data_IF_406482284740
#
_entry.id   IF_406482284740
#
_cell.length_a   1.000
_cell.length_b   1.000
_cell.length_c   1.000
_cell.angle_alpha   90.00
_cell.angle_beta   90.00
_cell.angle_gamma   90.00
#
_symmetry.space_group_name_H-M   'P 1'
#
loop_
_entity.id
_entity.type
_entity.pdbx_description
1 polymer ?
#
# COMPACT_ATOMS: atom_id res chain seq x y z
N UNK A 1 17.39 -17.86 5.69
CA UNK A 1 17.40 -16.23 5.52
C UNK A 1 16.62 -15.56 4.30
N UNK A 2 16.66 -15.16 2.72
CA UNK A 2 16.24 -14.83 2.03
C UNK A 2 14.67 -15.23 2.14
N UNK A 3 14.16 -16.08 1.43
CA UNK A 3 12.63 -16.61 1.32
C UNK A 3 11.69 -15.94 2.82
N UNK A 4 12.62 -15.89 3.58
CA UNK A 4 11.85 -15.91 5.19
C UNK A 4 12.09 -14.06 5.02
N UNK A 5 13.31 -13.53 4.31
CA UNK A 5 13.34 -11.71 4.35
C UNK A 5 12.11 -11.36 3.12
N UNK A 6 11.90 -12.00 2.12
CA UNK A 6 11.06 -11.38 1.11
C UNK A 6 9.65 -12.05 1.94
N UNK A 7 9.14 -13.15 2.36
CA UNK A 7 7.70 -13.24 3.08
C UNK A 7 7.55 -12.34 4.52
N UNK A 8 8.55 -11.46 4.97
CA UNK A 8 8.30 -10.24 6.12
C UNK A 8 8.36 -9.21 5.45
N UNK A 9 8.95 -8.68 4.09
CA UNK A 9 8.51 -7.76 3.14
C UNK A 9 7.31 -7.84 2.80
N UNK A 10 7.07 -8.34 2.20
CA UNK A 10 5.43 -9.14 1.83
C UNK A 10 4.21 -8.37 2.77
N UNK A 11 4.70 -8.49 4.12
CA UNK A 11 4.11 -7.49 5.49
C UNK A 11 4.15 -6.52 5.23
N UNK A 12 4.96 -5.87 4.86
CA UNK A 12 5.39 -4.39 4.86
C UNK A 12 4.71 -4.01 4.10
N UNK A 13 4.37 -2.82 4.10
CA UNK A 13 2.94 -1.94 3.48
C UNK A 13 4.09 -0.63 3.40
N UNK A 14 3.66 0.29 2.05
CA UNK A 14 4.38 1.52 1.26
C UNK A 14 4.50 1.75 2.58
N UNK A 15 5.74 2.46 3.45
CA UNK A 15 5.95 3.69 4.86
C UNK A 15 6.10 4.39 4.22
N UNK A 16 7.25 4.88 3.18
CA UNK A 16 7.14 6.25 2.55
C UNK A 16 5.55 7.24 2.34
N UNK A 17 4.85 6.32 1.30
CA UNK A 17 3.46 6.89 1.34
C UNK A 17 3.09 7.03 2.59
N UNK A 18 2.83 6.00 3.30
CA UNK A 18 1.78 6.33 4.62
C UNK A 18 2.33 7.30 5.56
N UNK A 19 3.71 7.60 6.01
CA UNK A 19 4.20 8.52 6.74
C UNK A 19 4.24 9.80 6.28
N UNK A 20 3.91 10.20 4.46
CA UNK A 20 3.79 11.38 4.03
C UNK A 20 2.28 12.24 4.02
N UNK A 21 1.74 11.15 3.88
CA UNK A 21 0.21 10.80 4.36
C UNK A 21 -0.39 11.33 5.35
N UNK A 22 0.37 10.81 6.42
CA UNK A 22 0.57 11.35 7.86
C UNK A 22 0.50 12.36 8.38
N UNK A 23 1.89 12.73 7.74
CA UNK A 23 2.69 14.69 7.87
C UNK A 23 1.58 15.31 7.11
N UNK A 24 0.39 15.20 6.22
CA UNK A 24 -0.13 16.16 5.48
C UNK A 24 -1.64 15.76 6.05
N UNK A 25 -1.35 15.29 6.87
CA UNK A 25 -2.96 15.06 7.86
C UNK A 25 -4.18 14.46 7.24
N UNK A 26 -3.77 13.84 6.45
CA UNK A 26 -5.09 12.59 5.27
C UNK A 26 -4.51 11.51 5.38
N UNK A 27 -4.04 11.05 6.42
CA UNK A 27 -4.27 9.72 6.78
C UNK A 27 -5.11 9.27 7.21
N UNK A 28 -5.86 7.79 7.27
CA UNK A 28 -6.89 7.26 7.48
C UNK A 28 -6.59 6.26 8.55
N UNK A 29 -7.13 6.20 9.31
CA UNK A 29 -7.71 4.93 10.52
C UNK A 29 -6.62 3.60 10.21
N UNK A 30 -7.00 3.18 9.38
CA UNK A 30 -6.39 2.21 8.52
C UNK A 30 -5.14 1.73 8.32
N UNK A 31 -4.74 3.39 7.56
CA UNK A 31 -3.26 3.42 7.24
C UNK A 31 -2.51 3.64 8.63
N UNK A 32 -2.68 4.19 9.28
CA UNK A 32 -1.57 4.11 10.87
C UNK A 32 -1.51 2.81 11.65
N UNK A 33 -3.07 1.83 11.34
CA UNK A 33 -2.84 0.38 11.98
C UNK A 33 -1.78 -0.02 10.85
N UNK A 34 -2.06 0.29 9.58
CA UNK A 34 -1.32 -0.57 8.72
C UNK A 34 0.95 -0.27 9.24
N UNK A 35 0.91 1.01 9.59
CA UNK A 35 2.16 1.65 9.46
C UNK A 35 2.73 0.46 11.03
N UNK A 36 1.51 0.97 12.06
CA UNK A 36 1.97 -0.17 13.39
C UNK A 36 2.35 -1.51 13.11
N UNK A 37 1.39 -2.19 12.44
CA UNK A 37 1.99 -3.68 11.61
C UNK A 37 3.25 -3.40 10.78
N UNK A 38 4.07 -2.75 10.01
CA UNK A 38 4.69 -2.23 9.09
C UNK A 38 5.92 -2.82 9.86
N UNK A 39 5.68 -1.48 10.77
CA UNK A 39 6.90 -1.28 12.00
C UNK A 39 7.13 -2.25 12.60
N UNK A 40 6.12 -3.43 13.22
CA UNK A 40 6.03 -4.64 14.01
C UNK A 40 6.88 -5.65 13.35
N UNK A 41 7.19 -5.63 12.22
CA UNK A 41 8.08 -6.65 11.41
C UNK A 41 9.50 -6.21 11.48
N UNK A 42 9.97 -4.74 11.62
CA UNK A 42 11.68 -4.54 11.54
C UNK A 42 12.05 -5.05 12.48
N UNK A 43 11.93 -5.86 14.04
CA UNK A 43 13.03 -6.16 14.76
C UNK A 43 12.89 -7.79 14.57
N UNK A 44 12.36 -8.31 13.90
CA UNK A 44 12.28 -9.96 13.00
C UNK A 44 13.27 -9.49 11.83
N UNK A 45 12.88 -8.65 10.79
CA UNK A 45 14.09 -8.50 9.70
C UNK A 45 15.22 -8.32 10.42
N UNK A 46 15.98 -7.19 11.22
CA UNK A 46 16.78 -7.02 11.83
C UNK A 46 17.52 -8.86 12.23
N UNK A 47 17.04 -9.65 12.68
CA UNK A 47 17.35 -10.76 13.32
C UNK A 47 17.89 -11.32 12.45
N UNK A 48 17.36 -11.20 10.78
CA UNK A 48 17.54 -12.45 9.85
C UNK A 48 18.88 -11.63 9.08
N UNK A 49 19.51 -10.23 9.35
CA UNK A 49 20.25 -10.24 8.43
C UNK A 49 21.55 -10.14 9.95
N UNK A 50 22.87 -10.70 8.55
CA UNK A 50 23.96 -11.29 9.53
C UNK A 50 24.61 -10.49 9.80
N UNK A 51 25.54 -10.07 10.97
CA UNK A 51 26.88 -9.52 11.51
C UNK A 51 27.98 -9.86 10.27
N UNK A 52 28.28 -8.80 10.11
CA UNK A 52 29.58 -8.54 8.63
C UNK A 52 29.18 -8.58 7.38
N UNK A 53 27.97 -8.41 7.00
CA UNK A 53 27.63 -8.72 5.49
C UNK A 53 28.12 -7.11 5.15
N UNK A 54 28.07 -7.33 3.97
CA UNK A 54 28.36 -6.20 2.78
C UNK A 54 27.25 -5.28 2.97
N UNK A 55 26.14 -5.65 3.66
CA UNK A 55 25.02 -4.97 3.76
C UNK A 55 24.48 -4.96 5.08
N UNK A 56 25.44 -4.51 6.34
CA UNK A 56 25.96 -4.12 7.39
C UNK A 56 25.37 -2.60 7.35
N UNK A 57 25.79 -1.69 6.70
CA UNK A 57 25.00 -0.45 6.90
C UNK A 57 23.77 0.00 6.52
N UNK A 58 22.61 -1.14 6.00
CA UNK A 58 21.39 -0.84 6.32
C UNK A 58 21.10 -1.35 7.61
N UNK A 59 21.93 -1.65 8.97
CA UNK A 59 21.12 -2.14 10.22
C UNK A 59 21.44 -0.72 10.41
N UNK A 60 22.01 -0.05 10.32
CA UNK A 60 22.14 1.31 11.22
C UNK A 60 21.00 2.17 10.53
N UNK A 61 20.53 1.92 9.15
CA UNK A 61 18.96 2.91 9.04
C UNK A 61 17.99 2.17 9.72
N UNK A 62 18.16 0.41 9.57
CA UNK A 62 16.88 -0.06 10.17
C UNK A 62 16.51 -0.67 11.59
N UNK A 63 16.37 1.12 12.27
CA UNK A 63 16.17 1.26 13.47
C UNK A 63 14.67 0.55 14.22
N UNK A 64 14.83 -0.02 14.80
CA UNK A 64 12.82 -0.17 15.29
C UNK A 64 12.44 1.24 15.88
N UNK A 65 10.93 1.59 15.25
CA UNK A 65 10.13 2.92 16.11
C UNK A 65 9.35 2.25 16.71
N UNK A 66 9.89 1.58 17.94
CA UNK A 66 9.17 1.06 19.12
C UNK A 66 8.54 2.29 19.61
N UNK A 67 8.67 3.20 19.74
CA UNK A 67 7.83 4.54 20.60
C UNK A 67 6.93 4.75 19.84
N UNK A 68 6.88 4.72 18.32
CA UNK A 68 5.73 4.71 17.33
C UNK A 68 4.54 3.87 16.98
N UNK A 69 5.45 2.50 17.56
CA UNK A 69 4.30 1.38 17.53
C UNK A 69 3.46 1.03 18.43
N UNK A 70 4.03 1.64 19.89
CA UNK A 70 3.27 1.66 21.18
C UNK A 70 2.48 2.70 20.98
N UNK A 71 2.52 3.87 20.83
CA UNK A 71 1.95 4.79 20.71
C UNK A 71 0.22 4.34 19.79
N UNK A 72 0.62 4.11 18.65
CA UNK A 72 -0.84 3.53 17.79
C UNK A 72 -1.14 2.95 18.56
N UNK A 73 -0.56 1.65 19.04
CA UNK A 73 -1.15 0.46 19.83
C UNK A 73 -1.71 1.44 20.69
N UNK A 74 -1.49 1.87 21.73
CA UNK A 74 -2.09 1.92 22.71
C UNK A 74 -3.11 3.37 22.50
N UNK A 75 -3.46 4.14 21.32
CA UNK A 75 -4.23 5.05 20.49
C UNK A 75 -5.06 4.45 20.07
N UNK A 76 -4.86 3.44 19.02
CA UNK A 76 -5.89 3.43 17.76
C UNK A 76 -6.06 1.85 17.83
N UNK A 77 -7.31 1.56 18.13
CA UNK A 77 -7.82 0.12 17.69
C UNK A 77 -7.33 -1.00 16.75
N UNK A 78 -7.21 -2.09 16.94
CA UNK A 78 -6.54 -3.07 16.03
C UNK A 78 -6.56 -3.06 15.06
N UNK A 79 -8.43 -3.04 14.47
CA UNK A 79 -9.01 -3.19 13.06
C UNK A 79 -9.67 -1.77 13.06
N UNK A 80 -9.40 -0.86 12.82
CA UNK A 80 -9.83 0.18 12.57
C UNK A 80 -10.70 0.74 11.91
N UNK A 81 -11.76 1.06 11.43
CA UNK A 81 -12.54 1.41 10.38
C UNK A 81 -11.71 2.34 8.99
N UNK A 82 -12.17 2.35 8.11
CA UNK A 82 -11.87 2.96 6.66
C UNK A 82 -11.59 4.47 7.13
N UNK A 83 -12.59 5.36 7.25
CA UNK A 83 -13.19 6.25 8.13
C UNK A 83 -12.59 6.88 9.22
N UNK A 84 -12.50 8.13 9.16
CA UNK A 84 -12.70 8.60 10.91
C UNK A 84 -14.05 8.92 11.42
N UNK A 85 -15.32 8.72 10.29
CA UNK A 85 -16.76 9.37 10.03
C UNK A 85 -17.58 8.06 10.91
N UNK A 86 -16.74 6.88 10.36
CA UNK A 86 -17.34 5.73 10.97
C UNK A 86 -17.12 5.75 12.11
N UNK A 87 -16.51 6.32 13.33
CA UNK A 87 -16.21 5.95 14.71
C UNK A 87 -15.34 5.38 15.07
N UNK A 88 -15.23 4.85 16.69
CA UNK A 88 -14.66 3.58 17.06
C UNK A 88 -13.33 3.34 16.65
N UNK A 89 -12.31 4.03 15.78
CA UNK A 89 -11.01 4.25 15.65
C UNK A 89 -10.21 4.26 16.86
N UNK A 90 -10.84 5.35 17.89
CA UNK A 90 -9.75 5.50 19.36
C UNK A 90 -10.07 4.25 20.10
N UNK A 91 -8.92 3.68 21.12
CA UNK A 91 -8.96 2.64 22.21
C UNK A 91 -10.37 3.08 22.73
N UNK A 92 -10.63 1.98 23.78
CA UNK A 92 -10.74 2.54 25.02
C UNK A 92 -10.38 2.70 26.47
N UNK A 93 -10.02 3.47 27.19
CA UNK A 93 -8.96 3.94 28.29
C UNK A 93 -8.16 4.83 27.62
N UNK A 94 -7.81 5.42 26.59
CA UNK A 94 -6.99 6.62 26.54
C UNK A 94 -7.83 7.86 26.99
N UNK A 95 -9.26 8.29 26.75
CA UNK A 95 -9.77 9.33 27.32
C UNK A 95 -10.77 8.69 27.69
N UNK A 96 -10.94 9.60 29.57
CA UNK A 96 -12.28 9.09 30.42
C UNK A 96 -13.37 10.08 29.65
N UNK A 97 -13.04 11.04 29.07
CA UNK A 97 -14.04 11.58 28.88
C UNK A 97 -14.45 10.79 27.29
N UNK A 98 -14.22 10.51 26.57
CA UNK A 98 -14.22 9.67 25.04
C UNK A 98 -15.72 8.86 26.13
N UNK A 99 -14.52 7.59 26.74
CA UNK A 99 -15.33 6.64 27.40
C UNK A 99 -16.71 7.00 28.34
N UNK A 100 -16.87 8.05 28.91
CA UNK A 100 -18.17 8.57 29.68
C UNK A 100 -18.67 8.36 28.37
N UNK A 101 -18.62 9.03 27.33
CA UNK A 101 -19.87 9.65 26.25
C UNK A 101 -20.17 8.13 25.60
N UNK A 102 -19.10 7.59 25.25
CA UNK A 102 -19.76 5.88 24.64
C UNK A 102 -20.39 5.16 25.56
N UNK A 103 -20.11 5.37 26.62
CA UNK A 103 -21.25 4.68 27.63
C UNK A 103 -22.72 5.32 27.76
N UNK A 104 -22.46 6.62 27.96
CA UNK A 104 -23.75 7.43 28.22
C UNK A 104 -24.58 6.95 26.93
N UNK A 105 -24.16 6.75 25.53
CA UNK A 105 -24.80 6.72 23.94
C UNK A 105 -25.29 5.53 24.53
N UNK A 106 -24.67 4.77 25.00
CA UNK A 106 -24.84 3.12 24.63
C UNK A 106 -25.66 2.59 25.78
N UNK A 107 -26.03 3.35 26.87
CA UNK A 107 -26.89 3.34 28.19
C UNK A 107 -28.23 4.04 27.21
N UNK A 108 -28.44 5.16 26.70
CA UNK A 108 -29.45 5.69 26.09
C UNK A 108 -30.07 4.88 24.87
N UNK A 109 -29.29 4.39 24.26
CA UNK A 109 -29.28 3.51 23.24
C UNK A 109 -30.17 2.23 23.66
N UNK A 110 -29.72 1.82 24.63
CA UNK A 110 -30.42 0.31 25.57
C UNK A 110 -31.78 0.60 26.04
N UNK A 111 -31.72 1.80 26.18
CA UNK A 111 -32.90 2.20 26.99
C UNK A 111 -34.35 2.49 26.11
N UNK A 112 -33.51 3.28 24.81
CA UNK A 112 -34.71 2.98 23.19
C UNK A 112 -34.94 1.58 23.31
N UNK A 113 -33.91 0.54 23.27
CA UNK A 113 -34.52 -0.84 22.57
C UNK A 113 -35.49 -1.33 23.84
N UNK A 114 -35.45 -0.71 24.86
CA UNK A 114 -36.65 -1.17 25.73
C UNK A 114 -38.01 -1.12 25.92
N UNK A 115 -37.63 0.31 25.53
CA UNK A 115 -38.82 1.65 25.01
C UNK A 115 -40.05 0.91 24.23
N UNK A 116 -39.91 -0.08 22.84
CA UNK A 116 -40.54 -0.50 22.39
C UNK A 116 -41.51 -1.75 23.80
N UNK A 117 -41.06 -2.58 24.59
CA UNK A 117 -41.43 -3.26 25.31
C UNK A 117 -42.27 -2.36 26.55
N UNK A 118 -41.67 -1.21 27.09
CA UNK A 118 -42.29 -0.34 27.68
C UNK A 118 -43.93 0.02 27.47
N UNK A 119 -43.71 0.50 25.96
CA UNK A 119 -44.78 1.12 25.41
C UNK A 119 -45.56 0.21 25.05
N UNK A 120 -45.51 -1.11 24.48
CA UNK A 120 -46.49 -1.98 24.23
C UNK A 120 -46.95 -2.19 25.68
N UNK A 121 -46.31 -2.34 26.60
CA UNK A 121 -47.10 -2.90 28.17
C UNK A 121 -48.22 -1.74 28.61
N UNK A 122 -47.21 -0.70 28.26
CA UNK A 122 -47.90 0.45 29.12
C UNK A 122 -49.51 1.11 28.24
N UNK A 123 -49.23 1.02 26.65
CA UNK A 123 -50.47 1.17 25.74
C UNK A 123 -51.25 -0.14 25.71
N UNK A 124 -50.97 -1.18 25.72
CA UNK A 124 -51.41 -2.19 25.50
C UNK A 124 -51.51 -3.32 23.63
N UNK A 125 -50.83 -2.14 23.09
CA UNK A 125 -50.84 -2.21 21.65
C UNK A 125 -49.44 -2.89 21.41
N UNK A 126 -50.10 -4.02 20.94
CA UNK A 126 -49.25 -5.66 20.68
C UNK A 126 -48.64 -4.78 19.25
N UNK A 127 -49.04 -4.52 18.22
CA UNK A 127 -48.43 -4.07 16.75
C UNK A 127 -47.36 -2.54 16.77
N UNK A 128 -47.36 -1.98 18.46
CA UNK A 128 -46.82 -0.63 18.66
C UNK A 128 -44.82 -0.98 17.99
N UNK A 129 -44.33 -0.36 17.21
CA UNK A 129 -42.93 -0.47 17.21
C UNK A 129 -41.82 0.86 17.07
N UNK A 130 -40.90 1.10 17.88
CA UNK A 130 -40.13 2.15 17.68
C UNK A 130 -38.81 1.45 16.50
N UNK A 131 -38.90 2.58 16.08
CA UNK A 131 -38.62 2.76 14.88
C UNK A 131 -37.49 4.43 14.76
N UNK A 132 -36.41 4.06 13.89
CA UNK A 132 -35.53 5.19 13.64
C UNK A 132 -35.16 5.28 12.18
N UNK A 133 -35.90 6.65 11.61
CA UNK A 133 -35.30 7.51 10.34
C UNK A 133 -34.35 8.65 10.20
N UNK A 134 -33.47 8.78 9.83
CA UNK A 134 -32.55 9.72 9.03
C UNK A 134 -33.07 11.12 8.91
N UNK A 135 -33.77 11.35 8.44
CA UNK A 135 -34.60 12.49 8.30
C UNK A 135 -35.64 12.93 9.33
N UNK A 136 -36.25 12.00 10.24
CA UNK A 136 -37.42 11.91 11.21
C UNK A 136 -37.13 11.89 12.50
N UNK A 137 -35.96 11.18 12.64
CA UNK A 137 -35.43 10.79 13.97
C UNK A 137 -35.70 9.55 14.15
N UNK A 138 -36.00 8.94 16.00
CA UNK A 138 -36.82 8.53 16.22
C UNK A 138 -38.40 8.90 16.84
N UNK A 139 -38.90 7.45 16.34
CA UNK A 139 -40.59 7.30 16.46
C UNK A 139 -41.16 6.02 16.70
N UNK A 140 -42.16 6.30 17.33
CA UNK A 140 -43.47 5.16 17.53
C UNK A 140 -44.20 4.75 16.52
N UNK A 141 -44.69 3.80 15.63
CA UNK A 141 -45.31 3.53 15.20
C UNK A 141 -46.54 2.86 15.16
N UNK A 142 -47.71 2.97 15.57
CA UNK A 142 -48.97 2.69 15.39
C UNK A 142 -49.89 2.31 14.20
N UNK A 143 -50.16 1.25 13.61
CA UNK A 143 -50.95 0.82 12.88
C UNK A 143 -52.29 1.22 12.91
N UNK A 144 -52.95 1.67 12.20
CA UNK A 144 -54.52 2.10 11.90
C UNK A 144 -55.70 1.80 12.66
N UNK A 145 -55.75 0.53 12.75
CA UNK A 145 -56.73 -0.46 13.90
C UNK A 145 -56.63 0.27 15.14
N UNK A 146 -55.40 0.75 15.61
CA UNK A 146 -54.84 0.73 17.20
C UNK A 146 -55.15 2.67 17.59
N UNK A 147 -55.25 3.36 16.84
CA UNK A 147 -55.26 4.67 16.64
C UNK A 147 -56.03 5.54 18.10
N UNK A 148 -57.83 4.57 18.07
CA UNK A 148 -57.86 4.76 19.02
C UNK A 148 -57.28 4.75 20.74
N UNK A 149 -56.56 4.02 20.65
CA UNK A 149 -55.81 3.29 22.11
C UNK A 149 -54.45 3.80 22.26
N UNK A 150 -54.33 5.33 21.23
CA UNK A 150 -52.82 6.14 21.42
C UNK A 150 -53.09 6.83 22.75
N UNK A 151 -51.98 6.69 23.84
CA UNK A 151 -52.10 7.70 24.72
C UNK A 151 -51.96 9.17 24.27
N UNK A 152 -52.71 9.83 25.26
CA UNK A 152 -52.51 11.50 24.63
C UNK A 152 -51.12 11.98 24.66
N UNK A 153 -50.35 11.48 25.87
CA UNK A 153 -49.27 12.22 25.59
C UNK A 153 -48.16 12.01 24.66
N UNK A 154 -48.63 11.09 23.78
CA UNK A 154 -47.95 11.06 22.13
C UNK A 154 -48.60 11.77 21.01
N UNK A 155 -47.14 12.78 21.11
CA UNK A 155 -47.13 13.85 19.85
C UNK A 155 -47.19 13.20 18.25
N UNK A 156 -48.25 13.44 17.58
CA UNK A 156 -47.94 13.01 15.92
C UNK A 156 -47.15 13.86 15.19
N UNK A 157 -46.24 12.73 14.63
CA UNK A 157 -44.78 13.40 13.74
C UNK A 157 -45.35 13.14 12.46
N UNK A 158 -45.54 11.63 11.81
CA UNK A 158 -46.26 11.48 10.32
C UNK A 158 -47.29 10.50 10.19
N UNK A 159 -47.83 11.26 8.93
CA UNK A 159 -49.24 9.92 8.78
C UNK A 159 -48.53 9.18 7.51
N UNK A 160 -48.78 7.67 7.57
CA UNK A 160 -48.51 6.70 6.90
C UNK A 160 -49.78 6.06 6.27
N UNK A 161 -49.54 5.48 5.39
CA UNK A 161 -50.84 4.49 4.70
C UNK A 161 -51.16 3.12 4.93
N UNK A 162 -50.34 2.60 6.31
CA UNK A 162 -50.71 1.38 7.15
C UNK A 162 -51.01 2.17 8.46
N UNK A 163 -50.48 3.41 8.88
CA UNK A 163 -50.62 3.52 10.40
C UNK A 163 -50.53 5.33 10.58
N UNK A 164 -49.85 6.03 11.66
CA UNK A 164 -49.37 6.77 12.13
C UNK A 164 -48.10 6.53 13.00
N UNK A 165 -47.05 7.64 13.12
CA UNK A 165 -45.88 8.28 13.71
C UNK A 165 -46.08 8.69 14.88
N UNK A 166 -45.33 8.80 15.82
CA UNK A 166 -46.05 9.44 17.43
C UNK A 166 -44.37 9.97 17.69
N UNK A 167 -44.53 10.81 18.46
CA UNK A 167 -43.16 10.45 19.30
C UNK A 167 -43.63 10.98 20.91
N UNK A 168 -42.87 10.82 21.95
CA UNK A 168 -43.15 11.57 23.30
C UNK A 168 -41.97 12.27 23.52
N UNK A 169 -42.13 13.05 24.72
CA UNK A 169 -40.91 13.82 25.04
C UNK A 169 -39.84 13.66 25.38
N UNK A 170 -39.98 12.44 26.42
CA UNK A 170 -39.28 11.80 26.87
C UNK A 170 -38.69 10.54 25.76
N UNK A 171 -39.31 10.37 24.61
CA UNK A 171 -38.43 9.93 23.30
C UNK A 171 -37.45 11.03 22.69
N UNK A 172 -37.99 12.13 22.91
CA UNK A 172 -37.26 13.22 22.64
C UNK A 172 -35.44 13.32 22.90
N UNK A 173 -36.07 13.87 23.81
CA UNK A 173 -35.09 13.90 25.49
C UNK A 173 -33.73 12.73 25.07
N UNK A 174 -34.12 11.66 25.18
CA UNK A 174 -33.36 10.29 24.94
C UNK A 174 -32.28 10.30 23.44
N UNK A 175 -33.32 10.69 22.18
CA UNK A 175 -32.81 11.20 20.80
C UNK A 175 -31.79 12.21 20.78
N UNK A 176 -32.14 13.53 21.51
CA UNK A 176 -31.57 14.43 21.72
C UNK A 176 -30.00 14.45 22.29
N UNK A 177 -29.99 13.45 23.61
CA UNK A 177 -28.88 13.26 24.03
C UNK A 177 -28.02 12.32 23.53
N UNK A 178 -28.41 11.40 22.63
CA UNK A 178 -27.66 10.43 21.86
C UNK A 178 -27.15 10.84 20.52
N UNK A 179 -28.00 12.16 19.45
CA UNK A 179 -27.06 13.33 18.96
C UNK A 179 -25.75 13.75 19.17
N UNK A 180 -26.71 14.45 20.33
CA UNK A 180 -25.39 15.19 21.14
C UNK A 180 -24.09 14.44 21.63
N UNK A 181 -24.51 13.28 22.03
CA UNK A 181 -23.43 12.61 22.72
C UNK A 181 -22.47 11.78 21.83
N UNK A 182 -23.14 11.12 20.29
CA UNK A 182 -22.45 11.69 18.65
C UNK A 182 -21.73 12.20 17.98
N UNK A 183 -22.26 13.57 18.42
CA UNK A 183 -21.45 14.62 17.43
C UNK A 183 -20.17 15.09 18.45
N UNK A 184 -20.37 15.10 20.19
CA UNK A 184 -19.01 14.92 21.07
C UNK A 184 -18.03 14.05 20.39
N UNK A 185 -18.31 12.65 20.65
CA UNK A 185 -17.57 11.67 20.46
C UNK A 185 -16.96 11.70 18.80
N UNK A 186 -17.46 12.49 17.89
CA UNK A 186 -16.79 11.98 16.55
C UNK A 186 -15.96 13.33 16.68
N UNK A 187 -16.17 14.47 16.90
CA UNK A 187 -15.71 15.26 17.22
C UNK A 187 -13.84 15.12 18.12
N UNK A 188 -14.40 14.43 19.41
CA UNK A 188 -13.14 14.12 20.07
C UNK A 188 -12.14 13.09 19.66
N UNK A 189 -13.26 12.19 18.77
CA UNK A 189 -12.24 11.18 18.33
C UNK A 189 -11.61 11.50 17.44
N UNK A 190 -12.05 12.49 16.42
CA UNK A 190 -10.88 12.99 15.18
C UNK A 190 -10.47 14.10 15.96
N UNK A 191 -10.03 14.60 17.05
CA UNK A 191 -8.80 15.55 17.76
C UNK A 191 -8.30 14.80 18.45
N UNK A 192 -8.29 13.81 18.61
CA UNK A 192 -7.47 12.41 19.82
C UNK A 192 -6.52 11.89 18.20
N UNK A 193 -7.36 11.36 17.27
CA UNK A 193 -6.88 10.92 16.19
C UNK A 193 -5.74 11.80 15.48
N UNK A 194 -6.08 13.17 14.94
CA UNK A 194 -5.15 14.25 14.82
C UNK A 194 -4.00 14.04 15.75
N UNK A 195 -4.04 14.41 16.92
CA UNK A 195 -3.01 14.70 17.81
C UNK A 195 -2.22 13.26 17.79
N UNK A 196 -2.43 11.80 17.83
CA UNK A 196 -1.87 11.07 17.22
C UNK A 196 -1.27 11.33 16.26
N UNK A 197 -1.60 11.22 15.23
CA UNK A 197 -0.67 11.32 13.56
C UNK A 197 0.02 13.04 13.90
N UNK A 198 -0.21 13.81 14.46
CA UNK A 198 0.93 14.73 14.83
C UNK A 198 2.04 14.30 15.25
N UNK A 199 2.06 13.48 16.65
CA UNK A 199 3.06 12.78 17.47
C UNK A 199 3.91 11.71 16.20
N UNK A 200 3.32 10.97 15.70
CA UNK A 200 3.99 9.66 14.60
C UNK A 200 4.64 10.95 14.11
N UNK A 201 4.08 12.11 13.21
CA UNK A 201 4.86 13.00 12.35
C UNK A 201 6.18 13.48 12.58
N UNK A 202 6.33 13.08 13.82
CA UNK A 202 7.90 13.81 14.83
C UNK A 202 8.48 12.88 14.48
N UNK A 203 8.17 11.31 14.03
CA UNK A 203 9.22 10.13 13.40
C UNK A 203 9.71 9.56 12.01
N UNK A 204 9.09 11.18 11.53
CA UNK A 204 8.49 10.79 10.21
C UNK A 204 9.78 10.72 9.38
N UNK A 205 11.14 11.25 9.51
CA UNK A 205 12.25 11.02 9.32
C UNK A 205 13.08 9.93 9.03
N UNK A 206 13.09 9.21 10.48
CA UNK A 206 13.20 7.82 11.16
C UNK A 206 12.65 6.92 10.31
N UNK A 207 11.54 7.18 10.39
CA UNK A 207 10.95 6.09 9.26
C UNK A 207 10.89 6.54 7.94
N UNK A 208 11.04 7.56 7.43
CA UNK A 208 11.52 7.35 6.15
C UNK A 208 13.29 7.12 5.71
N UNK A 209 13.66 7.20 6.58
CA UNK A 209 15.50 5.68 6.88
C UNK A 209 15.04 4.25 7.02
N UNK A 210 14.38 4.27 7.43
CA UNK A 210 13.31 2.72 7.45
C UNK A 210 12.85 2.13 6.42
N UNK A 211 12.13 2.98 5.79
CA UNK A 211 11.67 2.80 4.23
C UNK A 211 12.55 2.47 2.97
N UNK A 212 13.61 3.51 3.16
CA UNK A 212 14.50 3.77 2.05
C UNK A 212 15.82 2.54 2.52
N UNK A 213 15.78 1.76 3.67
CA UNK A 213 16.91 0.55 4.15
C UNK A 213 15.74 -0.69 3.62
N UNK A 214 14.31 -0.91 4.16
CA UNK A 214 13.52 -1.98 3.28
C UNK A 214 13.53 -1.66 1.81
N UNK A 215 13.34 -0.68 1.00
CA UNK A 215 13.52 -0.38 -0.07
C UNK A 215 14.55 -0.86 -1.19
N UNK A 216 15.61 -1.02 -0.17
CA UNK A 216 17.12 -1.35 -0.69
C UNK A 216 17.30 -3.40 0.00
N UNK A 217 16.89 -3.78 0.86
CA UNK A 217 17.09 -5.00 1.15
C UNK A 217 15.54 -5.80 -0.03
N UNK A 218 14.93 -5.28 -0.42
CA UNK A 218 13.46 -5.79 -1.45
C UNK A 218 14.38 -5.91 -2.78
N UNK A 219 15.40 -4.67 -3.43
CA UNK A 219 16.03 -4.70 -4.32
C UNK A 219 16.77 -6.01 -4.35
N UNK A 220 18.15 -5.64 -3.48
CA UNK A 220 18.87 -6.68 -3.35
C UNK A 220 18.42 -8.53 -3.35
N UNK A 221 16.78 -8.58 -2.42
CA UNK A 221 16.61 -9.53 -2.26
C UNK A 221 15.69 -10.11 -3.22
N UNK A 222 15.52 -9.93 -4.12
CA UNK A 222 14.44 -9.71 -5.61
C UNK A 222 16.04 -10.17 -6.61
N UNK A 223 16.96 -9.45 -6.79
CA UNK A 223 17.90 -9.58 -7.32
C UNK A 223 18.90 -11.17 -7.09
N UNK A 224 19.02 -11.34 -5.86
CA UNK A 224 19.12 -12.11 -5.26
C UNK A 224 18.24 -13.81 -5.81
N UNK A 225 17.06 -13.60 -5.56
CA UNK A 225 15.80 -14.42 -6.23
C UNK A 225 16.20 -14.89 -7.78
N UNK A 226 15.84 -13.66 -8.08
CA UNK A 226 15.91 -13.98 -9.81
C UNK A 226 17.24 -14.22 -10.36
N UNK A 227 18.75 -14.26 -9.42
CA UNK A 227 19.89 -14.65 -9.40
C UNK A 227 20.15 -16.25 -9.75
N UNK A 228 19.40 -16.85 -8.35
CA UNK A 228 19.12 -18.36 -8.08
C UNK A 228 18.22 -18.88 -8.97
N UNK A 229 17.17 -18.20 -8.83
CA UNK A 229 16.35 -19.28 -9.89
C UNK A 229 16.56 -18.91 -10.80
N UNK A 230 17.30 -18.47 -12.00
CA UNK A 230 17.44 -18.50 -13.17
C UNK A 230 18.72 -18.78 -13.77
N UNK A 231 19.24 -19.50 -12.78
CA UNK A 231 20.80 -19.75 -12.43
C UNK A 231 21.93 -18.14 -13.29
N UNK A 232 21.76 -16.75 -12.98
CA UNK A 232 22.24 -16.36 -13.50
C UNK A 232 23.69 -15.71 -12.38
N UNK A 233 25.05 -15.62 -13.25
CA UNK A 233 26.18 -15.31 -12.71
C UNK A 233 26.49 -13.98 -12.28
N UNK A 234 27.41 -14.35 -11.15
CA UNK A 234 28.06 -12.64 -11.01
C UNK A 234 29.05 -12.12 -12.13
N UNK A 235 28.95 -11.17 -12.47
CA UNK A 235 30.05 -10.34 -13.91
C UNK A 235 31.06 -9.87 -12.85
N UNK A 236 32.37 -9.56 -13.40
CA UNK A 236 33.87 -9.27 -13.18
C UNK A 236 33.23 -8.17 -13.68
N UNK A 237 33.43 -6.97 -12.66
CA UNK A 237 32.91 -5.80 -13.79
C UNK A 237 34.93 -5.35 -13.43
N UNK A 238 35.43 -4.09 -14.50
CA UNK A 238 36.44 -3.93 -14.75
C UNK A 238 36.82 -2.44 -14.99
N UNK A 239 37.19 -1.58 -15.12
CA UNK A 239 37.87 -0.66 -15.33
C UNK A 239 38.49 -0.54 -16.66
N UNK A 240 38.57 -1.58 -17.43
CA UNK A 240 38.36 -2.09 -18.63
C UNK A 240 37.63 -1.54 -19.71
N UNK A 241 37.73 -1.75 -20.95
CA UNK A 241 37.36 -1.18 -22.43
C UNK A 241 36.75 -2.70 -22.60
N UNK A 242 36.42 -4.03 -22.18
CA UNK A 242 36.36 -5.48 -22.53
C UNK A 242 34.92 -5.85 -21.94
N UNK A 243 34.18 -6.05 -23.36
CA UNK A 243 32.94 -7.00 -22.63
C UNK A 243 33.27 -8.23 -23.23
N UNK A 244 33.23 -9.18 -22.32
CA UNK A 244 33.65 -10.65 -22.69
C UNK A 244 32.49 -11.27 -21.66
N UNK A 245 31.70 -11.81 -23.03
CA UNK A 245 30.40 -12.77 -22.26
C UNK A 245 30.11 -14.16 -23.04
N UNK A 246 30.35 -15.33 -21.81
CA UNK A 246 30.20 -16.45 -22.58
C UNK A 246 29.02 -17.27 -21.84
N UNK A 247 28.20 -18.01 -23.18
CA UNK A 247 27.32 -18.76 -23.41
C UNK A 247 25.85 -17.68 -23.00
N UNK A 248 25.86 -15.97 -23.03
CA UNK A 248 25.08 -15.25 -22.95
C UNK A 248 23.55 -15.73 -23.50
N UNK A 249 22.51 -15.39 -22.16
CA UNK A 249 21.11 -15.57 -22.43
C UNK A 249 20.47 -13.94 -22.55
N UNK A 250 19.29 -14.08 -23.85
CA UNK A 250 18.42 -12.41 -23.56
C UNK A 250 17.29 -12.97 -21.81
N UNK A 251 17.86 -11.63 -20.89
CA UNK A 251 16.68 -12.24 -19.98
C UNK A 251 15.23 -12.62 -20.20
N UNK A 252 14.97 -11.51 -21.04
CA UNK A 252 13.39 -11.56 -21.68
C UNK A 252 12.58 -12.74 -22.01
N UNK A 253 13.49 -12.98 -23.34
CA UNK A 253 13.14 -13.76 -24.63
C UNK A 253 13.59 -15.26 -23.80
N UNK A 254 14.26 -15.30 -22.94
CA UNK A 254 14.86 -16.94 -22.34
C UNK A 254 13.36 -17.84 -22.00
N UNK A 255 12.81 -16.02 -21.29
CA UNK A 255 11.18 -16.40 -19.87
C UNK A 255 10.33 -17.02 -20.84
N UNK A 256 10.02 -16.38 -22.37
CA UNK A 256 9.08 -16.84 -23.59
C UNK A 256 8.89 -18.07 -24.06
N UNK A 257 10.41 -18.48 -24.05
CA UNK A 257 10.46 -19.67 -24.49
C UNK A 257 10.28 -21.13 -23.46
N UNK A 258 10.37 -22.28 -24.25
CA UNK A 258 10.54 -23.82 -23.27
C UNK A 258 11.96 -23.68 -22.40
N UNK A 259 11.80 -24.04 -21.52
CA UNK A 259 12.97 -24.08 -20.94
C UNK A 259 14.06 -24.66 -21.06
N UNK A 260 15.17 -24.82 -21.90
CA UNK A 260 16.39 -25.12 -22.07
C UNK A 260 16.45 -25.07 -23.67
N UNK A 261 15.65 -24.22 -24.54
CA UNK A 261 15.39 -23.93 -25.82
C UNK A 261 15.91 -22.81 -26.04
N UNK A 262 16.03 -21.50 -25.41
CA UNK A 262 17.49 -20.71 -25.83
C UNK A 262 18.57 -21.05 -26.54
N UNK A 263 19.17 -20.25 -27.30
CA UNK A 263 20.33 -21.03 -27.73
C UNK A 263 21.44 -19.91 -27.27
N UNK A 264 22.15 -19.84 -26.60
CA UNK A 264 23.10 -19.01 -25.85
C UNK A 264 24.19 -18.79 -26.92
N UNK A 265 24.56 -16.98 -26.52
CA UNK A 265 25.71 -16.63 -27.43
C UNK A 265 26.48 -15.90 -26.84
N UNK A 266 27.76 -16.51 -27.20
CA UNK A 266 28.83 -15.67 -26.50
C UNK A 266 29.43 -14.17 -27.32
N UNK A 267 30.31 -13.47 -26.54
CA UNK A 267 30.31 -12.14 -27.33
C UNK A 267 31.67 -11.34 -26.69
N UNK A 268 32.50 -10.63 -27.85
CA UNK A 268 33.94 -10.59 -27.19
C UNK A 268 33.71 -8.98 -27.61
N UNK A 269 34.08 -7.91 -27.03
CA UNK A 269 33.99 -7.04 -27.65
C UNK A 269 35.31 -5.92 -27.06
N UNK A 270 35.99 -5.18 -27.64
CA UNK A 270 37.11 -4.51 -26.92
C UNK A 270 37.93 -3.07 -27.67
N UNK A 271 37.87 -1.92 -26.93
CA UNK A 271 38.44 -1.19 -27.76
C UNK A 271 39.76 -1.49 -28.22
N UNK A 272 40.68 -2.21 -28.24
CA UNK A 272 41.66 -2.90 -28.91
C UNK A 272 41.73 -3.41 -30.15
N UNK A 273 41.25 -4.62 -30.28
CA UNK A 273 40.90 -5.32 -31.24
C UNK A 273 40.02 -5.59 -31.97
N UNK A 274 38.93 -5.49 -31.09
CA UNK A 274 37.53 -6.03 -31.62
C UNK A 274 36.11 -5.02 -31.55
N UNK A 275 36.26 -3.84 -31.69
CA UNK A 275 35.37 -2.57 -31.86
C UNK A 275 34.31 -2.69 -32.28
N UNK A 276 34.19 -3.18 -33.61
CA UNK A 276 32.97 -3.40 -34.15
C UNK A 276 32.55 -4.71 -34.69
N UNK A 277 31.27 -5.40 -34.51
CA UNK A 277 30.97 -6.25 -34.50
C UNK A 277 29.86 -6.07 -36.22
N UNK A 278 30.03 -6.86 -36.96
CA UNK A 278 29.36 -6.60 -38.68
C UNK A 278 28.27 -8.39 -38.55
N UNK A 279 27.59 -7.80 -37.90
CA UNK A 279 26.74 -8.99 -37.51
C UNK A 279 25.37 -9.44 -38.85
N UNK A 280 25.99 -10.19 -39.57
CA UNK A 280 24.85 -10.72 -41.05
C UNK A 280 24.55 -12.09 -40.86
N UNK A 281 23.46 -12.25 -41.57
CA UNK A 281 23.02 -13.67 -41.18
C UNK A 281 21.30 -13.44 -41.94
N UNK A 282 19.91 -14.53 -42.34
CA UNK A 282 18.88 -13.96 -42.17
C UNK A 282 17.80 -13.48 -41.84
N UNK A 283 16.67 -13.24 -42.07
CA UNK A 283 15.79 -12.08 -41.44
C UNK A 283 15.20 -13.60 -40.10
N UNK A 284 14.81 -13.29 -38.82
CA UNK A 284 14.57 -14.43 -38.10
C UNK A 284 15.87 -15.00 -37.41
N UNK A 285 17.19 -14.64 -37.71
CA UNK A 285 17.76 -15.80 -37.24
C UNK A 285 18.23 -15.13 -35.99
N UNK A 286 17.76 -14.57 -35.29
CA UNK A 286 17.67 -13.66 -33.71
C UNK A 286 18.91 -12.66 -33.38
N UNK A 287 19.23 -12.25 -34.77
CA UNK A 287 20.77 -10.24 -34.92
C UNK A 287 19.99 -9.51 -33.83
N UNK A 288 18.60 -9.18 -34.01
CA UNK A 288 18.19 -8.16 -32.84
C UNK A 288 18.34 -8.95 -31.70
N UNK A 289 17.71 -9.80 -31.12
CA UNK A 289 17.79 -10.32 -29.91
C UNK A 289 19.37 -10.57 -29.52
N UNK A 290 20.58 -10.96 -30.41
CA UNK A 290 21.57 -11.05 -29.66
C UNK A 290 22.07 -9.76 -28.93
N UNK A 291 22.02 -8.54 -29.92
CA UNK A 291 22.04 -7.41 -29.83
C UNK A 291 21.29 -6.07 -28.32
N UNK A 292 20.35 -6.97 -28.29
CA UNK A 292 19.61 -6.30 -27.10
C UNK A 292 19.97 -6.91 -25.77
N UNK A 293 20.31 -8.54 -26.19
CA UNK A 293 21.16 -9.50 -25.21
C UNK A 293 22.08 -8.77 -24.22
N UNK A 294 22.91 -8.27 -25.33
CA UNK A 294 24.26 -7.66 -25.07
C UNK A 294 24.19 -6.27 -24.27
N UNK A 295 23.15 -5.39 -25.23
CA UNK A 295 23.10 -4.03 -23.77
C UNK A 295 22.22 -4.85 -22.45
N UNK A 296 21.25 -5.94 -22.72
CA UNK A 296 20.89 -5.86 -21.14
C UNK A 296 21.62 -6.33 -20.22
N UNK A 297 22.67 -7.75 -20.47
CA UNK A 297 23.69 -7.92 -19.81
C UNK A 297 24.81 -6.82 -18.91
N UNK A 298 24.77 -5.98 -20.33
CA UNK A 298 25.93 -4.67 -19.58
C UNK A 298 25.06 -3.73 -18.48
N UNK A 299 23.59 -3.52 -19.09
CA UNK A 299 22.88 -3.18 -18.05
C UNK A 299 22.81 -3.72 -16.51
N UNK A 300 22.42 -5.22 -16.48
CA UNK A 300 22.05 -5.87 -15.31
C UNK A 300 23.65 -5.63 -14.38
N UNK A 301 24.37 -5.65 -15.32
CA UNK A 301 25.99 -5.82 -14.17
C UNK A 301 26.16 -4.30 -13.64
N UNK A 302 25.60 -3.37 -14.61
CA UNK A 302 25.78 -1.85 -14.01
C UNK A 302 25.21 -1.51 -13.06
N UNK A 303 23.98 -1.97 -12.86
CA UNK A 303 22.81 -2.06 -11.63
C UNK A 303 23.03 -3.08 -10.63
N UNK A 304 24.19 -3.63 -10.52
CA UNK A 304 24.83 -4.87 -9.29
C UNK A 304 24.11 -5.71 -9.47
N UNK A 305 22.98 -6.16 -10.39
CA UNK A 305 22.55 -7.41 -10.79
C UNK A 305 23.80 -8.71 -11.08
N UNK A 306 23.25 -9.83 -11.13
CA UNK A 306 23.50 -10.99 -11.71
C UNK A 306 23.30 -11.16 -13.03
N UNK A 307 23.70 -11.48 -13.70
CA UNK A 307 24.03 -11.53 -15.45
C UNK A 307 23.39 -13.32 -15.92
N UNK A 308 22.32 -13.04 -16.78
CA UNK A 308 22.20 -14.64 -17.70
C UNK A 308 23.21 -15.57 -18.67
N UNK A 309 24.36 -15.66 -18.09
CA UNK A 309 25.45 -16.29 -18.99
C UNK A 309 26.17 -17.13 -17.82
N UNK A 310 27.00 -18.08 -18.52
CA UNK A 310 27.89 -18.73 -17.52
C UNK A 310 29.35 -18.41 -16.92
N UNK A 311 29.75 -17.08 -17.50
CA UNK A 311 30.93 -16.28 -17.19
C UNK A 311 30.75 -15.04 -17.82
N UNK A 312 30.94 -13.61 -17.19
CA UNK A 312 30.78 -12.07 -17.80
C UNK A 312 31.76 -11.45 -17.03
N UNK A 313 32.68 -10.63 -17.62
CA UNK A 313 33.57 -9.57 -17.71
C UNK A 313 33.25 -8.71 -18.32
N UNK A 314 33.46 -7.42 -17.65
CA UNK A 314 31.87 -5.98 -18.04
C UNK A 314 32.97 -5.06 -17.99
N UNK A 315 33.73 -3.94 -18.77
CA UNK A 315 34.32 -2.98 -18.45
C UNK A 315 33.41 -2.21 -18.55
N UNK A 316 33.90 -0.70 -17.62
CA UNK A 316 32.77 0.42 -17.87
C UNK A 316 32.16 1.03 -18.77
N UNK A 317 30.99 0.41 -18.54
CA UNK A 317 30.35 1.40 -20.05
C UNK A 317 29.48 2.88 -19.70
N UNK A 318 29.60 3.80 -20.25
CA UNK A 318 29.05 5.15 -20.27
C UNK A 318 27.65 5.24 -20.79
N UNK A 319 27.63 4.99 -21.56
CA UNK A 319 26.30 5.11 -22.58
C UNK A 319 25.94 3.69 -23.37
N UNK A 320 24.34 3.54 -23.18
CA UNK A 320 24.10 2.71 -23.95
C UNK A 320 23.13 2.95 -25.47
N UNK A 321 23.76 3.68 -26.44
CA UNK A 321 22.77 3.85 -27.96
C UNK A 321 22.49 2.60 -28.05
N UNK A 322 21.29 2.70 -28.91
CA UNK A 322 20.75 1.43 -29.80
C UNK A 322 19.49 2.55 -31.06
N UNK A 323 19.59 1.98 -32.35
CA UNK A 323 19.21 2.19 -33.38
C UNK A 323 18.15 0.85 -33.86
N UNK A 324 17.25 0.30 -33.22
CA UNK A 324 16.52 -0.81 -33.99
C UNK A 324 15.02 -0.30 -34.04
N UNK A 325 14.84 0.14 -35.56
CA UNK A 325 13.90 0.39 -36.00
C UNK A 325 13.04 0.88 -35.59
N UNK A 326 12.93 2.75 -36.62
CA UNK A 326 11.48 3.17 -35.68
C UNK A 326 10.22 2.71 -36.12
N UNK A 327 9.10 2.88 -35.25
CA UNK A 327 7.85 2.38 -35.76
C UNK A 327 7.18 4.25 -35.90
N UNK A 328 6.42 4.33 -37.57
CA UNK A 328 6.26 5.24 -37.88
C UNK A 328 5.61 6.54 -36.60
N UNK A 329 5.88 7.68 -37.08
CA UNK A 329 5.60 8.10 -36.36
C UNK A 329 4.51 9.57 -37.29
N UNK A 330 3.47 8.93 -37.33
CA UNK A 330 2.25 9.62 -37.73
C UNK A 330 1.79 10.93 -37.73
N UNK A 331 2.14 11.02 -36.72
CA UNK A 331 1.06 12.11 -35.87
C UNK A 331 2.17 13.18 -35.75
N UNK A 332 3.41 13.40 -35.88
CA UNK A 332 4.87 14.13 -36.01
C UNK A 332 4.96 14.65 -37.68
N UNK A 333 3.97 14.29 -38.77
CA UNK A 333 4.46 13.81 -40.18
C UNK A 333 6.21 13.98 -40.70
N UNK A 334 6.92 13.13 -39.39
CA UNK A 334 8.46 12.95 -39.94
C UNK A 334 8.25 11.37 -40.62
N UNK A 335 8.93 11.09 -41.86
CA UNK A 335 9.38 10.28 -42.21
C UNK A 335 10.19 9.19 -41.64
N UNK A 336 10.29 7.88 -41.78
CA UNK A 336 10.83 7.00 -41.34
C UNK A 336 12.38 7.08 -41.20
N UNK A 337 13.08 7.37 -42.57
CA UNK A 337 14.37 7.82 -42.92
C UNK A 337 14.39 9.15 -41.89
N UNK A 338 13.25 10.41 -41.93
CA UNK A 338 14.50 11.38 -41.13
C UNK A 338 14.54 10.88 -39.85
N UNK A 339 13.81 10.42 -39.28
CA UNK A 339 13.79 9.77 -37.87
C UNK A 339 15.27 9.23 -37.47
N UNK A 340 15.38 8.10 -38.67
CA UNK A 340 16.69 7.35 -38.51
C UNK A 340 17.75 8.19 -38.47
N UNK A 341 17.92 9.30 -39.38
CA UNK A 341 19.09 9.65 -39.95
C UNK A 341 19.23 10.82 -38.67
N UNK A 342 18.21 11.19 -37.94
CA UNK A 342 18.11 12.46 -36.48
C UNK A 342 18.92 11.11 -35.81
N UNK A 343 18.52 10.16 -35.07
CA UNK A 343 18.85 9.52 -33.97
C UNK A 343 20.22 8.66 -34.18
N UNK A 344 20.60 8.65 -35.18
CA UNK A 344 22.10 8.36 -35.98
C UNK A 344 22.89 9.67 -35.61
N UNK A 345 22.45 10.58 -35.91
CA UNK A 345 23.05 11.90 -35.83
C UNK A 345 23.42 12.10 -34.44
N UNK A 346 22.34 12.15 -33.42
CA UNK A 346 22.94 11.62 -31.88
C UNK A 346 23.92 10.74 -31.61
N UNK A 347 23.76 9.43 -32.12
CA UNK A 347 24.74 8.54 -31.92
C UNK A 347 26.21 9.16 -31.78
N UNK A 348 26.14 9.66 -33.25
CA UNK A 348 27.79 10.20 -33.46
C UNK A 348 27.90 11.55 -32.34
#
# INVERSE_FOLDING_TARGET
ARNQTISLLGEVADLERVINRVRSNIASPRELATLRRSLEVIPRLNRLLADGSPINWLKDKLKPCRDVVELISEAIEAQPPASLDEGNVIKSGLSEELDSLRLASKNAKQYLANLERQERERSGIKSLKVGFNKVFGYYIEVSKSNLPQVPQDYIRKQTLVGGERFFTPELKEYESLILNAQERITELEANIFHRVCRQVATASERILAVADALANIDVFSSLAEVAVRYSYVRPELTTGNEIVISQGRHPVVERSLVEGSFMPNDTYLSNDDAQLIVLTGPNMSGKSTYLRQVALIVLLAQIGGFVPTTSATIGAVDRIFTRIGAREDLAAGQSTFMVEMVETANIL
#
